data_IF_991893457072
#
_entry.id   IF_991893457072
#
_cell.length_a   1.000
_cell.length_b   1.000
_cell.length_c   1.000
_cell.angle_alpha   90.00
_cell.angle_beta   90.00
_cell.angle_gamma   90.00
#
_symmetry.space_group_name_H-M   'P 1'
#
loop_
_entity.id
_entity.type
_entity.pdbx_description
1 polymer ?
#
# COMPACT_ATOMS: atom_id res chain seq x y z
N UNK A 1 24.22 -98.02 -29.96
CA UNK A 1 25.76 -98.26 -29.57
C UNK A 1 25.73 -96.95 -28.17
N UNK A 2 26.53 -97.44 -26.96
CA UNK A 2 26.66 -96.58 -26.19
C UNK A 2 27.95 -95.64 -25.91
N UNK A 3 28.30 -94.27 -25.78
CA UNK A 3 29.75 -94.09 -24.95
C UNK A 3 29.33 -92.62 -24.74
N UNK A 4 29.64 -92.77 -23.03
CA UNK A 4 29.10 -91.72 -22.23
C UNK A 4 30.57 -91.23 -21.81
N UNK A 5 31.40 -89.95 -21.59
CA UNK A 5 31.73 -89.12 -20.82
C UNK A 5 32.16 -87.85 -20.51
N UNK A 6 31.60 -86.92 -19.76
CA UNK A 6 32.17 -85.89 -18.71
C UNK A 6 33.59 -85.56 -18.89
N UNK A 7 33.41 -83.89 -19.08
CA UNK A 7 33.58 -83.32 -17.53
C UNK A 7 33.20 -81.78 -18.19
N UNK A 8 33.21 -80.88 -16.91
CA UNK A 8 32.42 -79.80 -16.42
C UNK A 8 33.34 -78.71 -16.78
N UNK A 9 32.52 -77.91 -16.07
CA UNK A 9 32.48 -76.32 -15.84
C UNK A 9 33.40 -75.06 -16.40
N UNK A 10 32.16 -74.29 -17.12
CA UNK A 10 32.39 -73.18 -16.32
C UNK A 10 31.22 -72.07 -16.85
N UNK A 11 30.53 -71.08 -16.00
CA UNK A 11 29.85 -69.96 -15.94
C UNK A 11 28.33 -70.24 -16.35
N UNK A 12 27.52 -70.14 -15.49
CA UNK A 12 26.23 -69.47 -15.14
C UNK A 12 25.76 -68.17 -16.29
N UNK A 13 24.44 -68.59 -16.83
CA UNK A 13 23.38 -68.31 -16.39
C UNK A 13 23.26 -66.82 -15.94
N UNK A 14 22.34 -66.17 -17.11
CA UNK A 14 21.33 -65.43 -16.55
C UNK A 14 21.06 -64.50 -17.53
N UNK A 15 19.42 -65.07 -18.49
CA UNK A 15 19.35 -63.93 -19.19
C UNK A 15 17.64 -64.05 -19.00
N UNK A 16 17.09 -63.27 -18.37
CA UNK A 16 16.09 -62.68 -17.94
C UNK A 16 16.16 -61.30 -16.99
N UNK A 17 14.96 -60.51 -17.05
CA UNK A 17 14.82 -59.41 -16.31
C UNK A 17 15.02 -58.03 -15.15
N UNK A 18 15.28 -57.25 -16.89
CA UNK A 18 15.46 -56.11 -16.23
C UNK A 18 15.07 -55.14 -17.10
N UNK A 19 13.46 -54.61 -17.26
CA UNK A 19 12.96 -53.76 -18.09
C UNK A 19 12.00 -53.16 -16.90
N UNK A 20 12.58 -51.91 -16.24
CA UNK A 20 11.34 -51.73 -15.42
C UNK A 20 12.31 -50.48 -14.46
N UNK A 21 13.01 -49.79 -15.14
CA UNK A 21 13.49 -48.37 -14.29
C UNK A 21 13.57 -47.53 -15.39
N UNK A 22 13.03 -46.93 -15.88
CA UNK A 22 13.29 -45.72 -16.49
C UNK A 22 11.84 -44.56 -16.81
N UNK A 23 10.99 -44.80 -15.91
CA UNK A 23 9.68 -44.11 -15.84
C UNK A 23 9.62 -43.08 -14.22
N UNK A 24 10.40 -42.90 -13.52
CA UNK A 24 10.67 -41.90 -12.20
C UNK A 24 11.13 -41.44 -12.24
N UNK A 25 11.27 -39.90 -13.33
CA UNK A 25 12.38 -39.14 -12.71
C UNK A 25 11.51 -38.19 -13.49
N UNK A 26 10.31 -37.81 -13.95
CA UNK A 26 9.53 -36.88 -14.65
C UNK A 26 8.00 -36.58 -13.80
N UNK A 27 8.32 -37.32 -12.57
CA UNK A 27 7.34 -36.74 -11.96
C UNK A 27 7.09 -35.80 -10.20
N UNK A 28 8.27 -35.25 -10.17
CA UNK A 28 8.63 -34.57 -9.37
C UNK A 28 8.90 -33.01 -9.56
N UNK A 29 9.12 -32.50 -11.03
CA UNK A 29 9.37 -31.44 -11.60
C UNK A 29 7.66 -30.67 -11.83
N UNK A 30 6.47 -31.66 -12.46
CA UNK A 30 5.18 -31.39 -12.93
C UNK A 30 4.52 -31.45 -11.59
N UNK A 31 4.66 -32.04 -10.76
CA UNK A 31 3.80 -31.89 -9.33
C UNK A 31 3.99 -30.11 -8.80
N UNK A 32 5.25 -30.05 -8.72
CA UNK A 32 5.87 -28.42 -8.21
C UNK A 32 5.17 -27.33 -9.27
N UNK A 33 5.45 -27.32 -10.59
CA UNK A 33 4.92 -26.53 -11.15
C UNK A 33 3.24 -26.65 -11.57
N UNK A 34 2.53 -27.18 -10.99
CA UNK A 34 1.24 -27.41 -11.35
C UNK A 34 1.02 -26.67 -9.79
N UNK A 35 1.23 -26.40 -8.28
CA UNK A 35 0.91 -25.93 -7.13
C UNK A 35 1.65 -24.99 -7.53
N UNK A 36 2.65 -24.14 -8.37
CA UNK A 36 2.70 -22.47 -8.04
C UNK A 36 1.95 -21.90 -9.11
N UNK A 37 1.13 -22.74 -10.30
CA UNK A 37 0.52 -21.87 -11.24
C UNK A 37 -0.84 -21.59 -10.30
N UNK A 38 -1.50 -23.18 -9.60
CA UNK A 38 -2.71 -22.73 -8.47
C UNK A 38 -2.65 -21.79 -7.40
N UNK A 39 -1.61 -21.62 -7.45
CA UNK A 39 -1.48 -20.43 -5.97
C UNK A 39 -1.64 -18.79 -6.60
N UNK A 40 -0.62 -19.00 -8.23
CA UNK A 40 -0.90 -17.55 -8.62
C UNK A 40 -2.11 -17.41 -9.44
N UNK A 41 -2.84 -18.30 -9.38
CA UNK A 41 -4.70 -18.27 -10.11
C UNK A 41 -4.95 -17.80 -8.58
N UNK A 42 -5.01 -18.73 -7.69
CA UNK A 42 -6.22 -17.57 -6.79
C UNK A 42 -5.29 -16.33 -6.19
N UNK A 43 -4.17 -16.16 -5.96
CA UNK A 43 -3.78 -14.46 -5.62
C UNK A 43 -4.66 -13.86 -6.78
N UNK A 44 -4.23 -14.18 -7.82
CA UNK A 44 -4.81 -13.13 -9.14
C UNK A 44 -6.18 -13.27 -9.25
N UNK A 45 -7.25 -14.09 -8.47
CA UNK A 45 -8.51 -13.77 -8.29
C UNK A 45 -9.12 -13.14 -6.80
N UNK A 46 -8.43 -13.11 -6.36
CA UNK A 46 -8.39 -12.73 -5.04
C UNK A 46 -8.20 -10.97 -4.61
N UNK A 47 -7.09 -10.87 -6.01
CA UNK A 47 -6.68 -9.03 -6.09
C UNK A 47 -7.93 -8.82 -7.38
N UNK A 48 -8.86 -9.63 -8.26
CA UNK A 48 -9.71 -9.12 -9.07
C UNK A 48 -11.12 -8.51 -8.53
N UNK A 49 -11.12 -9.34 -7.42
CA UNK A 49 -12.37 -9.31 -6.52
C UNK A 49 -12.29 -8.28 -5.81
N UNK A 50 -13.24 -7.65 -5.20
CA UNK A 50 -13.66 -6.73 -4.13
C UNK A 50 -12.54 -6.50 -2.91
N UNK A 51 -11.78 -6.06 -2.96
CA UNK A 51 -11.11 -5.55 -1.70
C UNK A 51 -11.80 -5.57 -0.49
N UNK A 52 -12.60 -4.47 -0.80
CA UNK A 52 -13.40 -3.89 0.30
C UNK A 52 -14.00 -5.60 1.27
N UNK A 53 -13.86 -6.54 0.56
CA UNK A 53 -15.16 -7.44 1.00
C UNK A 53 -13.76 -8.65 1.40
N UNK A 54 -12.72 -8.76 0.98
CA UNK A 54 -11.17 -9.12 2.06
C UNK A 54 -11.33 -9.10 3.53
N UNK A 55 -11.77 -10.36 4.16
CA UNK A 55 -10.96 -10.73 5.35
C UNK A 55 -9.95 -9.96 5.72
N UNK A 56 -9.01 -9.36 7.01
CA UNK A 56 -7.71 -9.16 7.28
C UNK A 56 -7.02 -10.76 7.81
N UNK A 57 -8.14 -11.58 7.96
CA UNK A 57 -7.70 -13.27 7.57
C UNK A 57 -6.95 -13.43 6.90
N UNK A 58 -8.17 -13.34 5.64
CA UNK A 58 -7.78 -14.03 4.33
C UNK A 58 -6.70 -13.34 3.54
N UNK A 59 -6.53 -11.66 3.79
CA UNK A 59 -5.35 -11.17 3.27
C UNK A 59 -4.09 -11.63 4.09
N UNK A 60 -3.77 -11.77 5.13
CA UNK A 60 -2.73 -12.53 5.87
C UNK A 60 -2.54 -13.68 5.07
N UNK A 61 -3.33 -14.59 4.94
CA UNK A 61 -3.08 -15.93 4.68
C UNK A 61 -2.44 -15.64 3.65
N UNK A 62 -3.08 -15.28 2.47
CA UNK A 62 -2.40 -14.56 0.97
C UNK A 62 -0.76 -14.51 0.92
N UNK A 63 -1.03 -13.36 2.18
CA UNK A 63 0.41 -12.35 2.15
C UNK A 63 1.52 -14.03 2.56
N UNK A 64 0.44 -15.23 3.74
CA UNK A 64 1.68 -15.90 3.71
C UNK A 64 2.35 -17.09 3.11
N UNK A 65 1.26 -17.12 1.88
CA UNK A 65 1.55 -18.56 1.29
C UNK A 65 1.95 -17.68 0.11
N UNK A 66 2.47 -16.55 0.08
CA UNK A 66 3.39 -15.91 -1.03
C UNK A 66 4.49 -15.89 -0.70
N UNK A 67 4.67 -14.98 0.45
CA UNK A 67 5.86 -15.36 1.47
C UNK A 67 6.19 -16.70 1.34
N UNK A 68 5.45 -17.78 1.76
CA UNK A 68 6.17 -19.11 2.00
C UNK A 68 6.80 -19.54 0.14
N UNK A 69 6.15 -19.48 -0.64
CA UNK A 69 6.74 -19.41 -1.82
C UNK A 69 7.92 -18.84 -2.45
N UNK A 70 8.00 -17.40 -1.95
CA UNK A 70 9.81 -16.75 -2.33
C UNK A 70 10.53 -16.55 -1.18
N UNK A 71 10.29 -16.95 0.09
CA UNK A 71 11.54 -16.69 0.75
C UNK A 71 12.56 -17.42 0.95
N UNK A 72 12.33 -18.94 0.14
CA UNK A 72 13.27 -19.92 -0.06
C UNK A 72 14.32 -19.86 -1.47
N UNK A 73 13.83 -18.64 -2.39
CA UNK A 73 14.47 -18.54 -3.22
C UNK A 73 16.24 -17.78 -2.97
N UNK A 74 17.24 -17.96 -3.60
CA UNK A 74 18.16 -17.49 -3.89
C UNK A 74 18.43 -16.10 -4.37
N UNK A 75 17.87 -16.07 -5.10
CA UNK A 75 17.77 -14.85 -6.30
C UNK A 75 17.72 -13.34 -5.33
N UNK A 76 18.37 -12.30 -5.03
CA UNK A 76 18.16 -11.56 -3.75
C UNK A 76 17.02 -10.75 -4.40
N UNK A 77 16.74 -10.33 -5.74
CA UNK A 77 15.18 -9.44 -5.82
C UNK A 77 13.92 -10.49 -5.28
N UNK A 78 13.99 -11.60 -5.76
CA UNK A 78 12.68 -12.82 -4.83
C UNK A 78 12.76 -12.22 -3.26
N UNK A 79 14.15 -12.08 -2.52
CA UNK A 79 14.02 -12.32 -1.31
C UNK A 79 13.79 -10.96 -1.06
N UNK A 80 13.67 -9.80 -1.65
CA UNK A 80 13.46 -8.36 -1.33
C UNK A 80 11.96 -8.72 -1.34
N UNK A 81 11.47 -9.13 -2.40
CA UNK A 81 10.07 -9.03 -2.34
C UNK A 81 9.33 -9.90 -1.37
N UNK A 82 10.01 -11.03 -1.10
CA UNK A 82 9.63 -12.05 0.70
C UNK A 82 9.29 -10.47 1.75
N UNK A 83 10.31 -9.85 1.69
CA UNK A 83 10.93 -8.98 2.56
C UNK A 83 9.74 -8.24 3.10
N UNK A 84 9.18 -7.51 1.91
CA UNK A 84 8.29 -6.48 1.38
C UNK A 84 6.95 -6.97 1.90
N UNK A 85 6.73 -8.72 1.44
CA UNK A 85 5.39 -9.24 1.98
C UNK A 85 5.30 -9.33 3.63
N UNK A 86 6.75 -9.24 3.89
CA UNK A 86 6.72 -9.73 5.54
C UNK A 86 6.24 -7.95 6.31
N UNK A 87 6.81 -7.21 5.87
CA UNK A 87 6.47 -6.07 5.67
C UNK A 87 4.78 -5.50 5.91
N UNK A 88 4.72 -5.80 4.54
CA UNK A 88 2.74 -5.63 4.24
C UNK A 88 2.23 -6.44 4.88
N UNK A 89 2.48 -7.15 5.77
CA UNK A 89 1.82 -8.40 6.86
C UNK A 89 1.69 -7.71 7.99
N UNK A 90 2.90 -6.69 8.21
CA UNK A 90 2.83 -6.50 9.64
C UNK A 90 2.13 -4.80 9.76
N UNK A 91 2.20 -4.38 8.38
CA UNK A 91 1.17 -3.12 8.53
C UNK A 91 -0.41 -3.52 8.80
N UNK A 92 -0.64 -4.82 8.10
CA UNK A 92 -1.94 -5.07 8.26
C UNK A 92 -2.44 -5.47 9.46
N UNK A 93 -1.66 -6.02 10.05
CA UNK A 93 -1.72 -6.64 12.08
C UNK A 93 -1.96 -5.68 12.65
N UNK A 94 -0.55 -4.39 12.43
CA UNK A 94 -0.48 -3.28 13.63
C UNK A 94 -1.99 -2.42 13.48
N UNK A 95 -2.74 -2.45 12.43
CA UNK A 95 -3.68 -1.36 12.09
C UNK A 95 -3.40 0.12 12.26
N UNK A 96 -2.04 0.36 12.17
CA UNK A 96 -1.51 1.35 12.56
C UNK A 96 -1.02 2.06 11.28
N UNK A 97 -0.87 1.51 10.31
CA UNK A 97 -0.18 1.80 9.10
C UNK A 97 -1.23 2.47 8.14
N UNK A 98 -0.89 3.15 7.64
CA UNK A 98 -1.92 4.59 6.87
C UNK A 98 -2.35 3.93 5.21
N UNK A 99 -2.92 4.32 4.70
CA UNK A 99 -3.19 3.38 3.40
C UNK A 99 -1.78 3.72 2.11
N UNK A 100 -1.60 5.09 2.70
CA UNK A 100 -0.61 5.37 1.87
C UNK A 100 1.08 4.60 1.79
N UNK A 101 0.96 4.26 3.16
CA UNK A 101 2.53 3.17 3.58
C UNK A 101 2.02 1.53 2.67
N UNK A 102 0.66 1.38 3.00
CA UNK A 102 0.49 0.20 2.64
C UNK A 102 0.00 0.03 1.03
N UNK A 103 -0.23 1.50 0.31
CA UNK A 103 -0.06 1.06 -0.92
C UNK A 103 1.12 1.65 -1.19
N UNK A 104 2.36 2.05 -0.89
CA UNK A 104 3.62 2.46 -1.48
C UNK A 104 4.20 0.65 -1.60
N UNK A 105 3.63 0.11 -0.46
CA UNK A 105 4.52 -1.62 -0.38
C UNK A 105 4.06 -2.51 -1.19
N UNK A 106 2.57 -2.08 -1.59
CA UNK A 106 1.85 -2.94 -2.58
C UNK A 106 2.58 -2.27 -4.29
N UNK A 107 2.60 -1.30 -4.33
CA UNK A 107 3.35 -0.93 -5.22
C UNK A 107 4.17 -0.97 -5.61
N UNK A 108 5.47 -1.22 -4.85
CA UNK A 108 6.75 -1.86 -4.80
C UNK A 108 6.74 -3.20 -5.23
N UNK A 109 6.16 -3.80 -4.26
CA UNK A 109 5.97 -5.60 -4.19
C UNK A 109 5.48 -5.67 -5.89
N UNK A 110 4.40 -4.77 -6.40
CA UNK A 110 4.25 -5.02 -7.72
C UNK A 110 5.08 -4.96 -8.77
N UNK A 111 5.85 -3.95 -8.81
CA UNK A 111 6.62 -3.09 -9.92
C UNK A 111 8.35 -4.82 -9.72
N UNK A 112 8.44 -4.85 -8.53
CA UNK A 112 9.71 -5.54 -8.54
C UNK A 112 9.07 -7.41 -8.98
N UNK A 113 7.48 -7.69 -8.72
CA UNK A 113 7.13 -8.55 -9.11
C UNK A 113 7.20 -8.81 -10.93
N UNK A 114 6.70 -7.61 -11.45
CA UNK A 114 6.63 -7.39 -12.88
C UNK A 114 7.76 -7.12 -13.39
N UNK A 115 8.84 -7.22 -13.21
CA UNK A 115 10.44 -6.72 -13.15
C UNK A 115 10.64 -8.52 -13.16
N UNK A 116 10.84 -9.10 -11.76
CA UNK A 116 11.48 -10.43 -12.39
C UNK A 116 10.63 -11.30 -13.31
N UNK A 117 8.76 -11.23 -13.46
CA UNK A 117 8.42 -11.77 -14.73
C UNK A 117 9.52 -12.37 -16.01
N UNK A 118 10.51 -11.35 -16.58
CA UNK A 118 11.22 -10.86 -17.43
C UNK A 118 11.92 -12.49 -17.40
N UNK A 119 12.65 -12.70 -16.66
CA UNK A 119 13.57 -14.01 -16.22
C UNK A 119 13.04 -15.02 -15.80
N UNK A 120 11.49 -15.01 -15.11
CA UNK A 120 10.72 -16.20 -14.61
C UNK A 120 10.48 -17.38 -16.51
N UNK A 121 10.26 -18.99 -16.05
CA UNK A 121 10.00 -19.82 -16.87
C UNK A 121 8.94 -19.20 -17.88
N UNK A 122 9.12 -19.80 -19.24
CA UNK A 122 7.79 -19.41 -19.96
C UNK A 122 6.52 -19.23 -19.87
N UNK A 123 5.90 -20.65 -18.84
CA UNK A 123 4.86 -20.32 -18.32
C UNK A 123 4.28 -19.89 -17.19
N UNK A 124 5.31 -18.96 -16.92
CA UNK A 124 4.80 -18.89 -15.65
C UNK A 124 5.07 -17.35 -15.57
N UNK A 125 5.94 -16.57 -16.76
CA UNK A 125 6.10 -15.35 -16.98
C UNK A 125 5.10 -14.69 -17.36
N UNK A 126 4.05 -14.98 -17.98
CA UNK A 126 2.66 -14.07 -18.25
C UNK A 126 1.65 -13.68 -16.58
N UNK A 127 1.53 -14.92 -16.02
CA UNK A 127 0.66 -15.03 -14.55
C UNK A 127 1.76 -13.68 -14.13
N UNK A 128 3.16 -14.16 -13.44
CA UNK A 128 3.90 -13.42 -12.66
C UNK A 128 3.71 -11.99 -12.97
N UNK A 129 3.62 -11.56 -14.14
CA UNK A 129 3.67 -10.11 -14.65
C UNK A 129 2.07 -9.39 -14.67
N UNK A 130 1.34 -10.22 -15.01
CA UNK A 130 -0.18 -9.79 -14.38
C UNK A 130 -0.33 -9.94 -12.94
N UNK A 131 -0.15 -10.48 -12.05
CA UNK A 131 0.17 -10.29 -10.83
C UNK A 131 0.95 -9.01 -10.34
N UNK A 132 2.03 -8.83 -10.55
CA UNK A 132 2.43 -7.50 -10.52
C UNK A 132 2.04 -6.18 -10.73
N UNK A 133 1.25 -6.39 -12.33
CA UNK A 133 0.64 -5.34 -12.59
C UNK A 133 -0.91 -5.18 -11.77
N UNK A 134 -1.40 -6.17 -11.13
CA UNK A 134 -2.58 -6.27 -10.27
C UNK A 134 -2.08 -5.37 -9.08
N UNK A 135 -1.06 -6.06 -8.28
CA UNK A 135 -0.65 -5.53 -7.12
C UNK A 135 -0.34 -3.92 -7.18
N UNK A 136 0.29 -3.11 -7.97
CA UNK A 136 0.38 -1.77 -8.41
C UNK A 136 -0.71 -1.15 -9.05
N UNK A 137 -1.56 -1.87 -9.30
CA UNK A 137 -3.00 -1.55 -9.81
C UNK A 137 -3.91 -1.25 -7.93
N UNK A 138 -3.88 -2.61 -7.17
CA UNK A 138 -4.61 -2.18 -6.03
C UNK A 138 -3.95 -0.98 -5.48
N UNK A 139 -2.07 -1.09 -5.39
CA UNK A 139 -1.42 -0.19 -4.39
C UNK A 139 -2.34 1.26 -5.16
N UNK A 140 -2.10 1.60 -6.39
CA UNK A 140 -2.80 2.87 -6.62
C UNK A 140 -4.42 3.33 -6.76
N UNK A 141 -4.97 2.02 -6.55
CA UNK A 141 -5.71 2.54 -6.24
C UNK A 141 -6.98 2.94 -4.48
N UNK A 142 -5.73 2.17 -3.83
CA UNK A 142 -5.82 2.71 -2.18
C UNK A 142 -5.10 4.07 -1.78
N UNK A 143 -3.90 4.12 -2.76
CA UNK A 143 -3.13 5.76 -2.39
C UNK A 143 -4.52 6.67 -2.82
N UNK A 144 -5.15 6.52 -3.94
CA UNK A 144 -6.09 7.44 -4.53
C UNK A 144 -7.23 7.56 -3.39
N UNK A 145 -7.97 6.38 -2.71
CA UNK A 145 -9.00 6.33 -2.51
C UNK A 145 -8.82 6.88 -0.79
N UNK A 146 -7.62 7.02 -0.41
CA UNK A 146 -7.21 8.03 0.74
C UNK A 146 -6.96 9.14 0.49
N UNK A 147 -6.09 9.28 -0.46
CA UNK A 147 -6.11 10.71 -1.04
C UNK A 147 -7.28 11.74 -1.30
N UNK A 148 -8.52 11.34 -1.72
CA UNK A 148 -9.75 11.16 -1.94
C UNK A 148 -10.66 11.82 -0.84
N UNK A 149 -10.42 10.93 0.54
CA UNK A 149 -11.10 11.09 1.56
C UNK A 149 -10.48 12.40 2.15
N UNK A 150 -8.93 12.45 2.38
CA UNK A 150 -8.33 13.34 2.60
C UNK A 150 -8.50 14.64 2.03
N UNK A 151 -8.88 14.95 1.04
CA UNK A 151 -9.62 16.34 -0.21
C UNK A 151 -11.08 16.18 0.24
N UNK A 152 -12.03 15.34 0.32
CA UNK A 152 -13.12 15.37 0.86
C UNK A 152 -12.86 16.40 2.51
N UNK A 153 -12.12 15.72 3.03
CA UNK A 153 -12.23 16.66 4.74
C UNK A 153 -11.77 18.22 4.46
N UNK A 154 -10.37 17.99 3.54
CA UNK A 154 -10.33 19.77 3.39
C UNK A 154 -11.54 20.62 2.80
N UNK A 155 -12.09 20.14 1.50
CA UNK A 155 -13.19 20.62 1.02
C UNK A 155 -14.40 20.75 2.15
N UNK A 156 -14.59 19.85 3.10
CA UNK A 156 -15.48 20.08 4.04
C UNK A 156 -15.20 20.86 5.80
N UNK A 157 -13.84 21.87 5.67
CA UNK A 157 -13.35 22.86 6.20
C UNK A 157 -13.64 23.84 5.19
N UNK A 158 -13.47 23.63 4.16
CA UNK A 158 -13.25 24.93 3.18
C UNK A 158 -15.10 25.66 3.02
N UNK A 159 -15.80 24.35 3.15
CA UNK A 159 -17.36 25.07 3.49
C UNK A 159 -17.94 25.57 4.45
N UNK A 160 -16.81 24.65 5.55
CA UNK A 160 -17.68 25.44 6.96
C UNK A 160 -16.67 27.05 7.21
N UNK A 161 -16.00 27.31 6.44
CA UNK A 161 -15.24 28.74 6.65
C UNK A 161 -15.86 29.37 5.48
N UNK A 162 -16.86 29.13 4.59
CA UNK A 162 -17.14 29.98 3.30
C UNK A 162 -18.50 30.49 4.25
N UNK A 163 -19.18 29.53 5.17
CA UNK A 163 -20.32 29.87 5.82
C UNK A 163 -19.84 30.91 6.30
N UNK A 164 -20.96 31.84 6.85
CA UNK A 164 -20.33 33.11 7.84
C UNK A 164 -20.09 33.28 8.64
N UNK A 165 -18.79 33.56 9.06
CA UNK A 165 -18.06 33.31 10.59
C UNK A 165 -18.08 34.14 11.48
N UNK A 166 -19.55 34.77 11.12
CA UNK A 166 -20.23 35.34 11.83
C UNK A 166 -21.38 34.53 13.36
N UNK A 167 -21.61 33.84 11.97
CA UNK A 167 -22.45 32.42 12.87
C UNK A 167 -22.27 31.49 13.40
N UNK A 168 -20.55 30.96 12.58
CA UNK A 168 -20.28 29.62 13.05
C UNK A 168 -19.94 29.82 14.81
N UNK A 169 -20.13 29.04 15.35
CA UNK A 169 -20.08 28.77 16.85
C UNK A 169 -18.81 28.60 17.17
N UNK A 170 -18.27 28.93 18.23
CA UNK A 170 -16.71 28.94 18.07
C UNK A 170 -16.61 27.87 18.84
N UNK A 171 -17.07 26.79 19.30
CA UNK A 171 -16.95 25.14 19.16
C UNK A 171 -16.60 24.42 17.87
N UNK A 172 -17.95 24.79 17.01
CA UNK A 172 -17.56 23.95 15.76
C UNK A 172 -15.95 24.78 14.55
N UNK A 173 -15.85 26.40 15.25
CA UNK A 173 -14.63 26.60 14.51
C UNK A 173 -13.43 25.98 15.49
N UNK A 174 -13.25 25.35 16.22
CA UNK A 174 -12.36 24.58 17.30
C UNK A 174 -12.20 23.03 17.06
N UNK A 175 -13.61 22.96 16.36
CA UNK A 175 -13.80 21.37 15.90
C UNK A 175 -13.12 21.10 14.64
N UNK A 176 -13.28 22.23 13.47
CA UNK A 176 -12.80 22.33 12.58
C UNK A 176 -11.65 22.30 11.96
N UNK A 177 -10.63 22.90 13.35
CA UNK A 177 -9.51 23.48 13.00
C UNK A 177 -8.99 22.35 14.06
N UNK A 178 -9.26 21.54 14.81
CA UNK A 178 -8.26 20.00 16.10
C UNK A 178 -9.00 18.88 14.44
N UNK A 179 -9.53 18.98 13.41
CA UNK A 179 -9.75 17.81 12.29
C UNK A 179 -8.74 18.37 11.93
N UNK A 180 -8.56 19.70 10.94
CA UNK A 180 -7.61 19.87 10.41
C UNK A 180 -6.15 19.71 10.75
N UNK A 181 -5.88 20.22 11.73
CA UNK A 181 -4.52 20.08 12.96
C UNK A 181 -4.48 18.27 12.76
N UNK A 182 -5.31 17.33 13.30
CA UNK A 182 -5.33 15.88 12.62
C UNK A 182 -4.52 15.60 11.61
N UNK A 183 -5.09 16.40 10.65
CA UNK A 183 -5.50 15.89 9.24
C UNK A 183 -3.72 16.05 8.81
N UNK A 184 -3.12 17.36 9.14
CA UNK A 184 -1.86 17.66 8.84
C UNK A 184 -0.97 17.17 9.76
N UNK A 185 -1.03 16.19 10.70
CA UNK A 185 -0.29 15.29 11.47
C UNK A 185 0.15 14.08 11.20
N UNK A 186 -0.80 13.86 10.69
CA UNK A 186 -0.77 12.11 9.93
C UNK A 186 -0.27 12.25 8.86
N UNK A 187 0.10 13.38 8.02
CA UNK A 187 0.98 13.51 6.90
C UNK A 187 2.64 13.51 7.47
N UNK A 188 3.18 13.55 8.50
CA UNK A 188 3.88 13.54 9.09
C UNK A 188 5.36 14.73 7.78
N UNK A 189 4.73 15.31 7.05
CA UNK A 189 5.19 16.66 6.07
C UNK A 189 5.96 17.76 7.24
N UNK A 190 7.44 17.73 7.10
CA UNK A 190 7.82 18.97 7.84
C UNK A 190 7.32 20.24 7.33
N UNK A 191 6.99 20.64 6.04
CA UNK A 191 6.58 21.87 5.72
C UNK A 191 5.25 22.18 6.13
N UNK A 192 3.97 21.35 6.49
CA UNK A 192 2.97 21.41 7.15
C UNK A 192 3.20 22.00 9.11
N UNK A 193 4.53 21.50 9.51
CA UNK A 193 4.51 21.91 10.72
C UNK A 193 4.32 23.16 11.29
N UNK A 194 4.69 24.15 10.50
CA UNK A 194 4.48 25.83 10.46
C UNK A 194 2.94 26.02 10.36
N UNK A 195 2.12 25.30 9.72
CA UNK A 195 0.45 25.42 9.48
C UNK A 195 -0.04 24.71 10.68
N UNK A 196 0.54 23.62 11.56
CA UNK A 196 0.08 23.38 12.38
C UNK A 196 0.28 23.93 13.52
N UNK A 197 1.38 24.25 13.75
CA UNK A 197 1.76 25.31 14.69
C UNK A 197 0.94 26.50 14.76
N UNK A 198 0.53 27.48 13.80
CA UNK A 198 -0.49 28.24 13.60
C UNK A 198 -1.88 27.61 14.37
N UNK A 199 -2.41 26.50 13.67
CA UNK A 199 -3.64 26.01 13.86
C UNK A 199 -3.53 26.07 15.44
N UNK A 200 -2.64 25.79 16.72
CA UNK A 200 -2.82 25.41 17.76
C UNK A 200 -2.81 27.16 18.35
N UNK A 201 -1.77 27.81 17.76
CA UNK A 201 -2.03 29.50 18.01
C UNK A 201 -3.29 30.18 17.76
N UNK A 202 -4.07 29.60 16.68
CA UNK A 202 -5.58 30.30 16.19
C UNK A 202 -7.02 29.38 17.49
N UNK A 203 -6.68 28.15 17.25
CA UNK A 203 -7.46 27.47 18.39
C UNK A 203 -7.27 28.20 20.16
N UNK A 204 -5.84 28.33 20.44
CA UNK A 204 -5.66 29.22 21.32
C UNK A 204 -6.76 30.24 21.74
N UNK A 205 -6.55 30.91 20.79
CA UNK A 205 -6.68 32.64 20.34
C UNK A 205 -8.21 32.78 20.46
N UNK A 206 -8.80 31.70 19.66
CA UNK A 206 -10.54 31.16 20.18
C UNK A 206 -10.83 31.08 21.32
N UNK A 207 -9.82 30.22 22.02
CA UNK A 207 -10.46 30.22 23.61
C UNK A 207 -10.52 30.76 24.74
N UNK A 208 -9.66 31.45 24.11
CA UNK A 208 -9.54 33.09 25.16
C UNK A 208 -10.52 34.17 25.15
N UNK A 209 -11.13 34.41 26.27
CA UNK A 209 -11.92 35.33 26.68
C UNK A 209 -11.84 36.98 26.30
N UNK A 210 -10.55 36.67 26.17
CA UNK A 210 -10.15 38.14 26.12
C UNK A 210 -9.19 38.55 24.77
N UNK A 211 -8.87 37.15 23.66
CA UNK A 211 -8.26 37.65 22.53
C UNK A 211 -8.86 38.64 21.95
N UNK A 212 -8.14 39.75 21.44
CA UNK A 212 -8.58 40.54 20.41
C UNK A 212 -8.89 40.36 18.86
N UNK A 213 -9.41 40.53 18.30
CA UNK A 213 -9.89 40.53 17.34
C UNK A 213 -8.47 40.60 16.12
N UNK A 214 -7.61 41.44 16.24
CA UNK A 214 -6.10 41.97 16.09
C UNK A 214 -5.24 40.70 16.04
N UNK A 215 -5.68 39.62 16.79
CA UNK A 215 -4.33 38.92 17.15
C UNK A 215 -4.90 37.60 16.07
N UNK A 216 -6.37 37.59 16.29
CA UNK A 216 -6.81 36.58 15.66
C UNK A 216 -6.58 36.48 14.02
N UNK A 217 -6.49 38.06 13.73
CA UNK A 217 -6.60 38.43 12.12
C UNK A 217 -5.38 37.97 11.31
N UNK A 218 -4.73 37.97 12.13
CA UNK A 218 -2.76 37.54 12.02
C UNK A 218 -2.07 36.36 12.01
N UNK A 219 -3.21 35.89 12.34
CA UNK A 219 -3.11 34.48 12.93
C UNK A 219 -3.57 33.53 11.15
N UNK A 220 -4.99 34.11 11.09
CA UNK A 220 -5.72 33.51 10.11
C UNK A 220 -4.85 34.24 8.46
N UNK A 221 -4.47 35.19 8.13
CA UNK A 221 -3.38 35.32 7.60
C UNK A 221 -1.86 35.31 7.30
N UNK A 222 -1.31 34.81 8.34
CA UNK A 222 -0.33 34.17 8.48
C UNK A 222 -0.51 32.39 7.63
N UNK A 223 -1.52 31.82 8.66
CA UNK A 223 -2.19 30.64 8.34
C UNK A 223 -2.84 30.25 6.74
N UNK A 224 -3.52 31.37 6.34
CA UNK A 224 -3.60 31.81 4.90
C UNK A 224 -2.72 31.00 3.30
N UNK A 225 -1.53 32.16 3.71
CA UNK A 225 -0.28 31.99 3.17
C UNK A 225 0.34 30.95 3.16
N UNK A 226 0.59 30.58 3.92
CA UNK A 226 1.80 29.05 4.45
C UNK A 226 0.14 28.21 3.94
N UNK A 227 -0.70 27.57 3.67
CA UNK A 227 -1.50 26.78 3.30
C UNK A 227 -1.49 27.19 1.74
N UNK A 228 -1.84 28.30 1.33
CA UNK A 228 -1.58 28.74 -0.04
C UNK A 228 -0.58 28.24 -0.75
N UNK A 229 0.94 28.38 0.13
CA UNK A 229 2.20 27.94 -0.57
C UNK A 229 2.16 26.03 -0.68
N UNK A 230 1.69 25.61 0.88
CA UNK A 230 1.91 24.02 0.44
C UNK A 230 0.68 23.74 -0.23
N UNK A 231 -0.63 24.28 -0.60
CA UNK A 231 -0.92 24.10 -2.00
C UNK A 231 -0.21 23.62 -3.20
N UNK A 232 0.96 24.80 -3.25
CA UNK A 232 1.88 24.77 -4.45
C UNK A 232 3.05 23.47 -4.77
N UNK A 233 2.71 23.08 -3.84
CA UNK A 233 3.90 21.82 -3.81
C UNK A 233 3.33 20.83 -3.15
N UNK A 234 2.26 20.76 -3.28
CA UNK A 234 1.15 19.59 -2.59
C UNK A 234 0.92 18.40 -4.17
N UNK A 235 1.08 17.43 -3.56
CA UNK A 235 0.60 16.41 -4.34
C UNK A 235 -0.75 16.21 -4.95
N UNK A 236 -0.74 15.77 -6.59
CA UNK A 236 -2.12 15.75 -7.24
C UNK A 236 -3.43 16.12 -6.59
N UNK A 237 -4.32 16.39 -6.59
CA UNK A 237 -5.92 16.91 -6.26
C UNK A 237 -5.65 18.18 -4.81
N UNK A 238 -4.40 17.76 -4.00
CA UNK A 238 -4.78 18.89 -3.10
C UNK A 238 -4.17 20.43 -2.97
N UNK A 239 -3.39 20.15 -4.30
CA UNK A 239 -3.30 22.03 -4.86
C UNK A 239 -4.89 22.78 -4.98
N UNK A 240 -6.13 22.26 -5.25
CA UNK A 240 -7.00 23.28 -5.24
C UNK A 240 -7.47 23.36 -4.39
N UNK A 241 -8.30 22.28 -3.40
CA UNK A 241 -8.35 22.35 -2.05
C UNK A 241 -7.45 23.56 -1.03
N UNK A 242 -6.66 23.01 -0.93
CA UNK A 242 -5.49 23.63 -0.19
C UNK A 242 -5.27 25.53 -0.68
N UNK A 243 -5.35 25.78 -1.63
CA UNK A 243 -5.42 27.16 -2.35
C UNK A 243 -6.82 28.20 -2.09
N UNK A 244 -7.91 27.31 -2.15
CA UNK A 244 -9.02 27.96 -1.85
C UNK A 244 -9.26 27.79 -0.20
N UNK A 245 -8.55 27.12 0.43
CA UNK A 245 -8.74 27.21 1.85
C UNK A 245 -7.77 28.57 2.68
N UNK A 246 -6.34 28.43 2.01
CA UNK A 246 -5.32 29.73 1.78
C UNK A 246 -5.78 30.44 1.88
N UNK A 247 -7.42 30.75 0.86
CA UNK A 247 -7.49 32.14 0.28
C UNK A 247 -8.55 32.85 1.25
N UNK A 248 -9.19 31.64 1.68
CA UNK A 248 -10.30 32.27 2.71
C UNK A 248 -10.05 32.23 3.99
N UNK A 249 -8.64 32.10 4.47
CA UNK A 249 -8.21 32.11 5.66
C UNK A 249 -7.77 33.54 5.73
N UNK A 250 -7.02 33.63 4.60
CA UNK A 250 -6.66 35.61 4.45
C UNK A 250 -7.32 36.33 4.44
N UNK A 251 -8.71 35.70 3.92
CA UNK A 251 -9.47 36.78 3.42
C UNK A 251 -10.28 36.95 5.01
N UNK A 252 -10.85 35.88 5.52
CA UNK A 252 -11.23 36.02 6.80
C UNK A 252 -10.07 37.35 7.64
N UNK A 253 -8.72 36.83 7.84
CA UNK A 253 -8.08 37.33 8.84
C UNK A 253 -7.95 38.76 8.40
N UNK A 254 -8.27 39.49 7.26
CA UNK A 254 -8.37 40.43 6.99
C UNK A 254 -9.48 41.73 7.19
N UNK A 255 -10.70 40.94 7.01
CA UNK A 255 -12.04 41.22 7.40
C UNK A 255 -12.50 41.27 8.78
N UNK A 256 -11.69 40.57 9.26
CA UNK A 256 -11.61 40.81 11.06
C UNK A 256 -10.47 41.86 11.81
N UNK A 257 -9.65 42.09 10.61
CA UNK A 257 -8.73 43.44 10.95
C UNK A 257 -9.59 44.88 10.73
N UNK A 258 -10.47 44.77 10.12
CA UNK A 258 -11.24 45.79 9.53
C UNK A 258 -12.28 46.14 10.38
#
# INVERSE_FOLDING_TARGET
MATRAEDQSKRSANKQDTNTKASQKNGADAQGNNDWSQKLETLQSALNSDLSTLSSEDANGLIDEWYNLLHKAKEPEIKEIANQLKQLKQHLKSNKATGHEISEVLIEIGEQTANIASEAEKEIRTPVRKLGKQLTKVGNSLGKAEDHEEIEEIDAVVETLEEDLAQVDTGAAVGSIDKWYNLLHKLDDENLQEIATGLKELKQALNRKTSKASDISNILEKLGEQTAQAGQEAKRGFKGPLQRLGKLLSRTGKSLAE
#
